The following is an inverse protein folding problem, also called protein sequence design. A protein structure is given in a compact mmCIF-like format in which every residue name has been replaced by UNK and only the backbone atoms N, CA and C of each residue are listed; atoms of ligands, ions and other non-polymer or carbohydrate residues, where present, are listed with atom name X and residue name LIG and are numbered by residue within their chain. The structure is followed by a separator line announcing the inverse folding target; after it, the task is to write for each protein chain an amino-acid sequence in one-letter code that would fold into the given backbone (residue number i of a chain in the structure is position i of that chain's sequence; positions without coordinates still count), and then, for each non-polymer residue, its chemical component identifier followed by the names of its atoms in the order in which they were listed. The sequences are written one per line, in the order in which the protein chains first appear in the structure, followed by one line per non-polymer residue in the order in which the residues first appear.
data_IF_763899235031
#
_entry.id   IF_763899235031
#
_cell.length_a   1.000
_cell.length_b   1.000
_cell.length_c   1.000
_cell.angle_alpha   90.00
_cell.angle_beta   90.00
_cell.angle_gamma   90.00
#
_symmetry.space_group_name_H-M   'P 1'
#
loop_
_entity.id
_entity.type
_entity.pdbx_description
1 polymer ?
#
# COMPACT_ATOMS: atom_id res chain seq x y z
N UNK A 1 0.09 -21.77 -9.94
CA UNK A 1 0.32 -20.10 -9.72
C UNK A 1 0.50 -19.29 -8.78
N UNK A 2 1.16 -17.85 -9.12
CA UNK A 2 1.21 -16.98 -8.09
C UNK A 2 1.00 -16.18 -8.34
N UNK A 3 0.20 -15.09 -6.93
CA UNK A 3 -0.09 -14.49 -7.81
C UNK A 3 1.19 -12.94 -6.86
N UNK A 4 0.90 -12.14 -7.68
CA UNK A 4 1.66 -11.00 -7.24
C UNK A 4 0.45 -9.62 -7.20
N UNK A 5 1.09 -8.18 -6.34
CA UNK A 5 0.02 -7.49 -6.41
C UNK A 5 1.28 -6.15 -6.77
N UNK A 6 0.77 -5.41 -7.79
CA UNK A 6 1.51 -4.40 -8.02
C UNK A 6 0.90 -3.18 -7.30
N UNK A 7 1.40 -1.63 -6.98
CA UNK A 7 1.10 -0.67 -6.31
C UNK A 7 1.12 0.42 -8.02
N UNK A 8 0.06 1.14 -7.88
CA UNK A 8 0.78 2.61 -8.70
C UNK A 8 1.11 3.57 -7.88
N UNK A 9 2.25 4.05 -7.85
CA UNK A 9 2.52 5.37 -6.67
C UNK A 9 2.83 6.74 -7.99
N UNK A 10 2.84 7.95 -7.50
CA UNK A 10 3.69 8.91 -8.33
C UNK A 10 5.03 8.99 -8.78
N UNK A 11 5.42 8.99 -7.59
CA UNK A 11 7.09 8.40 -8.69
C UNK A 11 7.46 7.19 -7.07
N UNK A 12 8.71 6.62 -7.92
CA UNK A 12 8.88 5.38 -6.91
C UNK A 12 9.84 6.21 -5.62
N UNK A 13 10.23 7.13 -5.35
CA UNK A 13 10.87 7.39 -4.10
C UNK A 13 9.54 7.61 -2.96
N UNK A 14 8.71 7.99 -3.56
CA UNK A 14 7.70 8.13 -2.75
C UNK A 14 6.91 7.14 -2.24
N UNK A 15 6.95 6.39 -3.24
CA UNK A 15 6.21 4.63 -2.91
C UNK A 15 7.14 3.89 -1.98
N UNK A 16 8.35 4.01 -2.34
CA UNK A 16 9.59 3.46 -1.48
C UNK A 16 9.85 3.73 -0.06
N UNK A 17 9.57 5.27 0.02
CA UNK A 17 9.90 5.67 1.56
C UNK A 17 8.73 5.05 2.25
N UNK A 18 7.15 5.72 1.76
CA UNK A 18 6.21 4.82 2.42
C UNK A 18 5.91 3.52 2.99
N UNK A 19 6.22 2.90 1.94
CA UNK A 19 6.13 1.39 2.34
C UNK A 19 7.49 0.77 3.12
N UNK A 20 8.45 1.52 2.45
CA UNK A 20 9.98 1.08 4.00
C UNK A 20 9.50 1.33 5.76
N UNK A 21 8.91 2.48 5.49
CA UNK A 21 8.85 3.55 6.94
C UNK A 21 8.05 2.76 7.30
N UNK A 22 6.33 2.70 7.15
CA UNK A 22 5.10 1.69 7.37
C UNK A 22 5.42 0.49 7.66
N UNK A 23 5.84 -0.17 7.21
CA UNK A 23 6.15 -1.88 6.95
C UNK A 23 7.26 -2.42 7.10
N UNK A 24 8.36 -1.73 6.35
CA UNK A 24 9.74 -2.59 6.65
C UNK A 24 10.10 -2.91 5.28
N UNK A 25 9.56 -2.93 3.98
CA UNK A 25 9.59 -3.04 3.04
C UNK A 25 11.29 -2.21 2.07
N UNK A 26 11.75 -3.07 1.44
CA UNK A 26 13.08 -2.74 1.09
C UNK A 26 13.19 -3.19 -0.23
N UNK A 27 13.67 -2.25 -1.68
CA UNK A 27 13.90 -2.51 -2.68
C UNK A 27 14.76 -3.38 -2.87
N UNK A 28 14.19 -4.49 -3.46
CA UNK A 28 15.57 -6.26 -3.83
C UNK A 28 15.24 -5.86 -5.28
N UNK A 29 14.80 -5.37 -6.25
CA UNK A 29 14.86 -5.47 -7.51
C UNK A 29 14.38 -4.40 -8.39
N UNK A 30 14.66 -3.78 -9.38
CA UNK A 30 14.44 -2.80 -10.48
C UNK A 30 14.73 -3.03 -11.82
N UNK A 31 13.72 -3.96 -11.96
CA UNK A 31 13.74 -4.29 -13.54
C UNK A 31 13.49 -3.48 -14.67
N UNK A 32 12.95 -2.22 -14.32
CA UNK A 32 12.62 -1.16 -15.06
C UNK A 32 12.59 0.22 -14.31
N UNK A 33 13.10 1.16 -15.09
CA UNK A 33 13.21 2.71 -14.09
C UNK A 33 11.89 3.28 -13.43
N UNK A 34 10.98 2.86 -14.03
CA UNK A 34 9.65 3.01 -13.63
C UNK A 34 8.65 2.01 -12.60
N UNK A 35 9.40 0.88 -12.59
CA UNK A 35 9.19 -0.62 -11.36
C UNK A 35 10.02 -0.96 -10.96
N UNK A 36 9.87 -1.12 -9.61
CA UNK A 36 10.34 -1.49 -8.32
C UNK A 36 9.88 -2.80 -7.92
N UNK A 37 10.86 -3.59 -7.06
CA UNK A 37 10.49 -5.04 -6.63
C UNK A 37 10.89 -4.79 -4.81
N UNK A 38 9.42 -4.73 -3.95
CA UNK A 38 9.99 -4.57 -2.73
C UNK A 38 9.74 -5.78 -1.84
N UNK A 39 9.99 -6.13 -1.02
CA UNK A 39 10.15 -7.03 -0.23
C UNK A 39 10.22 -7.26 1.17
N UNK A 40 9.55 -7.70 2.16
CA UNK A 40 9.62 -7.55 3.71
C UNK A 40 9.18 -8.74 4.14
N UNK A 41 9.84 -9.49 4.47
CA UNK A 41 10.38 -10.88 4.73
C UNK A 41 9.57 -12.49 3.85
N UNK A 42 9.19 -12.63 3.90
CA UNK A 42 8.66 -13.35 2.72
C UNK A 42 7.52 -12.95 1.52
N UNK A 43 6.64 -11.72 2.12
CA UNK A 43 6.38 -10.66 1.42
C UNK A 43 6.56 -10.01 0.17
N UNK A 44 6.15 -9.67 -1.08
CA UNK A 44 6.36 -9.14 -2.04
C UNK A 44 5.88 -8.09 -2.82
N UNK A 45 5.75 -7.04 -3.16
CA UNK A 45 5.14 -6.42 -3.97
C UNK A 45 5.70 -5.69 -4.80
N UNK A 46 5.12 -4.85 -5.67
CA UNK A 46 5.82 -4.16 -6.87
C UNK A 46 5.36 -2.41 -6.77
N UNK A 47 5.88 -1.79 -7.04
CA UNK A 47 5.64 -0.40 -7.56
C UNK A 47 5.84 0.04 -8.60
N UNK A 48 4.67 0.90 -9.19
CA UNK A 48 4.93 1.53 -10.83
C UNK A 48 4.32 2.72 -10.35
N UNK A 49 5.59 3.32 -11.24
CA UNK A 49 5.92 4.90 -11.25
C UNK A 49 4.78 5.21 -12.11
N UNK A 50 3.26 5.90 -12.09
CA UNK A 50 2.53 6.14 -13.35
C UNK A 50 2.13 7.54 -12.81
N UNK A 51 2.25 8.82 -13.75
CA UNK A 51 1.95 10.25 -13.49
C UNK A 51 0.70 10.13 -13.17
N UNK A 52 -0.16 11.34 -12.60
CA UNK A 52 -1.67 11.81 -12.15
C UNK A 52 -1.91 12.32 -13.57
N UNK A 53 -3.24 11.41 -14.41
CA UNK A 53 -4.35 12.16 -15.20
C UNK A 53 -3.50 10.85 -15.82
N UNK A 54 -2.65 10.13 -16.19
CA UNK A 54 -2.55 9.17 -17.50
C UNK A 54 -4.02 7.70 -17.29
N UNK A 55 -3.60 7.25 -18.34
CA UNK A 55 -4.88 6.20 -18.74
C UNK A 55 -4.74 5.18 -18.01
N UNK A 56 -5.42 4.29 -17.08
CA UNK A 56 -5.01 3.40 -16.25
C UNK A 56 -4.79 1.73 -17.30
N UNK A 57 -5.91 1.89 -18.21
CA UNK A 57 -6.03 0.74 -19.48
C UNK A 57 -6.42 1.27 -21.00
N UNK A 58 -5.97 0.65 -21.85
CA UNK A 58 -6.54 1.27 -23.38
C UNK A 58 -8.10 1.10 -23.03
N UNK A 59 -8.87 2.17 -23.62
CA UNK A 59 -10.24 2.41 -23.60
C UNK A 59 -10.72 3.16 -22.31
N UNK A 60 -10.65 3.55 -21.05
CA UNK A 60 -10.60 3.65 -20.56
C UNK A 60 -10.91 5.14 -20.55
N UNK A 61 -11.88 6.08 -19.72
CA UNK A 61 -12.50 7.22 -19.78
C UNK A 61 -11.87 8.14 -18.44
N UNK A 62 -12.01 6.86 -17.42
CA UNK A 62 -10.85 7.36 -16.09
C UNK A 62 -9.36 7.41 -16.31
N UNK A 63 -8.62 8.16 -15.29
CA UNK A 63 -7.59 8.67 -15.20
C UNK A 63 -7.07 8.37 -14.25
N UNK A 64 -5.90 8.00 -13.89
CA UNK A 64 -5.02 7.93 -12.61
C UNK A 64 -5.27 9.58 -11.95
N UNK A 65 -5.70 8.81 -10.28
CA UNK A 65 -6.06 10.56 -9.39
C UNK A 65 -5.23 9.77 -8.20
N UNK A 66 -4.29 10.34 -7.66
CA UNK A 66 -3.78 10.04 -6.09
C UNK A 66 -4.10 10.76 -5.24
N UNK A 67 -5.76 10.68 -5.31
CA UNK A 67 -6.68 10.48 -4.21
C UNK A 67 -7.39 10.09 -3.37
N UNK A 68 -8.22 10.12 -2.23
CA UNK A 68 -8.44 8.87 -2.03
C UNK A 68 -10.20 8.51 -2.49
N UNK A 69 -9.43 7.17 -2.95
CA UNK A 69 -10.78 6.19 -3.93
C UNK A 69 -11.10 5.05 -3.28
N UNK A 70 -11.93 4.62 -3.45
CA UNK A 70 -12.71 3.40 -3.10
C UNK A 70 -11.70 2.38 -4.77
N UNK A 71 -11.95 0.97 -3.96
CA UNK A 71 -12.02 -0.04 -4.67
C UNK A 71 -11.88 -1.24 -4.23
N UNK A 72 -13.09 -1.99 -5.32
CA UNK A 72 -13.41 -3.29 -4.70
C UNK A 72 -12.38 -4.17 -4.32
N UNK A 73 -10.92 -4.25 -4.18
CA UNK A 73 -10.15 -4.86 -3.52
C UNK A 73 -9.07 -4.07 -3.09
N UNK A 74 -8.74 -4.46 -1.99
CA UNK A 74 -7.61 -3.71 -1.27
C UNK A 74 -6.70 -5.05 -0.64
N UNK A 75 -5.95 -4.61 0.28
CA UNK A 75 -4.49 -5.33 0.50
C UNK A 75 -5.12 -5.12 2.05
N UNK A 76 -4.32 -6.48 2.61
CA UNK A 76 -4.53 -6.70 4.04
C UNK A 76 -3.04 -7.08 4.43
N UNK A 77 -2.41 -6.27 5.28
CA UNK A 77 -1.40 -5.99 5.79
C UNK A 77 -1.08 -7.02 7.12
N UNK A 78 -1.48 -8.65 7.38
CA UNK A 78 -1.12 -9.02 8.66
C UNK A 78 -0.17 -8.91 9.19
N UNK A 79 0.31 -8.66 10.43
CA UNK A 79 1.20 -7.78 11.32
C UNK A 79 1.31 -8.55 12.66
N UNK A 80 2.18 -8.97 13.36
CA UNK A 80 2.38 -9.77 14.28
C UNK A 80 1.86 -8.44 15.91
N UNK A 81 3.01 -7.36 15.10
CA UNK A 81 2.13 -6.35 16.55
C UNK A 81 1.66 -4.68 15.72
N UNK A 82 0.53 -4.66 16.03
CA UNK A 82 -0.59 -4.51 15.00
C UNK A 82 -0.28 -2.34 15.52
N UNK A 83 -0.64 -2.54 16.76
CA UNK A 83 -0.36 -0.99 17.26
C UNK A 83 0.97 -0.41 16.88
N UNK A 84 2.23 -0.97 16.94
CA UNK A 84 3.34 -0.43 16.49
C UNK A 84 3.59 -0.23 14.89
N UNK A 85 2.78 -0.97 14.21
CA UNK A 85 2.59 -0.71 12.82
C UNK A 85 1.51 0.20 12.48
N UNK A 86 0.60 0.34 13.28
CA UNK A 86 -0.57 1.01 12.88
C UNK A 86 -0.03 2.77 13.28
N UNK A 87 1.76 2.86 14.24
CA UNK A 87 2.26 4.19 14.41
C UNK A 87 2.74 4.42 13.28
N UNK A 88 3.77 3.42 13.10
CA UNK A 88 4.61 3.65 11.65
C UNK A 88 3.89 4.17 10.41
N UNK A 89 3.16 3.36 9.97
CA UNK A 89 1.98 3.52 9.25
C UNK A 89 1.35 5.31 9.14
N UNK A 90 0.75 5.62 10.38
CA UNK A 90 0.07 7.06 10.01
C UNK A 90 1.51 7.65 10.28
N UNK A 91 2.66 7.82 10.79
CA UNK A 91 4.02 8.90 11.13
C UNK A 91 4.58 8.75 9.32
N UNK A 92 4.11 7.76 8.47
CA UNK A 92 4.69 7.72 7.26
C UNK A 92 3.72 8.28 6.63
N UNK A 93 2.49 8.90 7.08
CA UNK A 93 1.41 9.72 6.01
C UNK A 93 0.36 8.88 5.89
N UNK A 94 -0.17 7.46 6.36
CA UNK A 94 -1.48 7.45 6.30
C UNK A 94 -2.27 7.65 7.40
N UNK A 95 -3.76 7.82 7.30
CA UNK A 95 -5.03 7.75 7.50
C UNK A 95 -5.96 6.75 7.53
N UNK A 96 -5.99 6.89 9.42
CA UNK A 96 -6.49 5.77 10.01
C UNK A 96 -8.02 6.52 9.59
N UNK A 97 -9.02 5.38 8.86
CA UNK A 97 -10.48 6.19 8.38
C UNK A 97 -11.35 5.18 9.86
N UNK A 98 -10.99 4.02 9.87
CA UNK A 98 -11.86 3.02 11.34
C UNK A 98 -10.37 2.33 11.81
N UNK A 99 -10.95 2.17 13.01
CA UNK A 99 -10.29 1.11 14.17
C UNK A 99 -11.29 -0.27 14.97
N UNK A 100 -11.11 -0.53 14.37
CA UNK A 100 -11.62 -1.94 15.32
C UNK A 100 -10.76 -2.81 16.16
N UNK A 101 -11.08 -2.22 17.19
CA UNK A 101 -10.29 -3.24 18.61
C UNK A 101 -11.54 -3.75 19.46
N UNK A 102 -12.10 -5.24 19.02
CA UNK A 102 -13.25 -5.83 19.91
C UNK A 102 -12.20 -7.07 20.63
N UNK A 103 -12.57 -7.58 21.44
CA UNK A 103 -12.66 -8.82 22.63
C UNK A 103 -12.48 -9.77 21.89
N UNK A 104 -11.57 -10.80 21.49
CA UNK A 104 -11.79 -12.30 21.14
C UNK A 104 -11.55 -11.96 19.35
N UNK A 105 -11.41 -10.71 19.11
CA UNK A 105 -11.01 -10.47 17.19
C UNK A 105 -9.65 -10.37 17.19
N UNK A 106 -9.22 -10.60 16.39
CA UNK A 106 -7.85 -9.65 15.49
C UNK A 106 -8.37 -8.22 15.63
N UNK A 107 -7.49 -7.08 16.03
CA UNK A 107 -7.53 -5.49 15.87
C UNK A 107 -7.32 -5.35 14.35
N UNK A 108 -8.06 -4.76 13.79
CA UNK A 108 -8.12 -4.42 12.15
C UNK A 108 -8.20 -2.49 11.91
N UNK A 109 -7.45 -1.97 10.91
CA UNK A 109 -7.44 -0.76 11.11
C UNK A 109 -7.35 -0.61 9.23
N UNK A 110 -9.01 -0.09 9.27
CA UNK A 110 -9.26 0.71 7.70
C UNK A 110 -8.38 1.86 6.98
N UNK A 111 -7.46 1.81 6.57
CA UNK A 111 -6.57 3.09 6.26
C UNK A 111 -6.57 3.15 4.94
N UNK A 112 -6.08 4.90 4.79
CA UNK A 112 -5.53 5.18 3.07
C UNK A 112 -3.58 5.02 3.37
N UNK A 113 -3.66 4.98 1.63
CA UNK A 113 -2.31 5.32 2.11
C UNK A 113 -2.09 7.24 1.05
N UNK A 114 -0.57 7.61 1.35
CA UNK A 114 -0.29 8.87 0.97
C UNK A 114 -1.04 8.79 -0.46
N UNK A 115 -1.00 8.01 -1.58
CA UNK A 115 -1.58 8.01 -2.42
C UNK A 115 -2.77 7.80 -2.68
N UNK A 116 -4.05 7.71 -1.76
CA UNK A 116 -5.22 7.46 -1.85
C UNK A 116 -5.78 6.48 -1.80
N UNK A 117 -4.71 5.15 -1.97
CA UNK A 117 -5.17 3.52 -2.21
C UNK A 117 -5.65 3.30 -0.34
N UNK A 118 -6.87 2.69 -0.40
CA UNK A 118 -7.34 2.09 0.80
C UNK A 118 -6.57 0.62 0.61
N UNK A 119 -6.64 0.62 2.23
CA UNK A 119 -5.96 -1.03 2.82
C UNK A 119 -6.38 -1.12 4.39
N UNK A 120 -5.72 -2.39 4.52
CA UNK A 120 -6.02 -2.77 6.17
C UNK A 120 -4.93 -3.01 6.59
N UNK A 121 -4.47 -2.67 8.08
CA UNK A 121 -3.56 -3.44 9.46
C UNK A 121 -4.70 -4.74 9.68
N UNK A 122 -4.48 -5.91 9.70
CA UNK A 122 -4.97 -6.75 10.50
C UNK A 122 -4.04 -7.38 11.76
N UNK A 123 -4.41 -6.99 12.72
CA UNK A 123 -2.80 -7.72 14.09
C UNK A 123 -3.57 -9.81 13.40
N UNK A 124 -2.31 -10.12 14.31
CA UNK A 124 -2.21 -12.21 14.23
C UNK A 124 -2.47 -11.97 15.78
#
# INVERSE_FOLDING_TARGET
MKISVSIDVPTLEQGLKFFGDAFGFVETARPHPGYAVLTAGETRIGLLAKPAGSSPAKGSTDVRKYERHWTPVHVDFRVKDFEATLKKALDAGAKAEQVHRVAGYPPVAFCSDPFGHGFCIVGE
#
